data_IF_814577755135
#
_entry.id   IF_814577755135
#
_cell.length_a   1.000
_cell.length_b   1.000
_cell.length_c   1.000
_cell.angle_alpha   90.00
_cell.angle_beta   90.00
_cell.angle_gamma   90.00
#
_symmetry.space_group_name_H-M   'P 1'
#
loop_
_entity.id
_entity.type
_entity.pdbx_description
1 polymer ?
#
# COMPACT_ATOMS: atom_id res chain seq x y z
N UNK A 1 4.02 18.70 -6.58
CA UNK A 1 3.34 17.27 -6.50
C UNK A 1 4.75 16.19 -6.94
N UNK A 2 5.01 15.34 -5.78
CA UNK A 2 6.16 14.46 -5.95
C UNK A 2 5.05 13.16 -6.22
N UNK A 3 5.86 12.04 -7.01
CA UNK A 3 5.62 10.77 -7.19
C UNK A 3 6.60 10.02 -7.33
N UNK A 4 6.14 8.81 -6.61
CA UNK A 4 7.52 7.76 -6.40
C UNK A 4 7.05 6.20 -7.20
N UNK A 5 7.39 5.59 -8.11
CA UNK A 5 7.37 4.28 -8.11
C UNK A 5 8.22 3.19 -7.90
N UNK A 6 7.79 2.43 -7.19
CA UNK A 6 9.16 1.15 -6.81
C UNK A 6 7.81 -0.40 -7.10
N UNK A 7 9.23 -0.95 -7.28
CA UNK A 7 9.07 -2.82 -7.87
C UNK A 7 9.66 -3.46 -6.84
N UNK A 8 8.91 -4.55 -6.61
CA UNK A 8 8.99 -5.18 -5.32
C UNK A 8 9.47 -6.72 -6.19
N UNK A 9 10.68 -6.84 -6.02
CA UNK A 9 11.41 -8.05 -7.04
C UNK A 9 12.23 -8.85 -6.54
N UNK A 10 12.19 -9.09 -5.15
CA UNK A 10 12.50 -9.79 -3.88
C UNK A 10 11.50 -9.94 -2.90
N UNK A 11 12.01 -11.12 -2.12
CA UNK A 11 11.06 -11.03 -0.84
C UNK A 11 11.65 -10.90 0.44
N UNK A 12 12.87 -10.30 0.21
CA UNK A 12 13.72 -9.88 1.08
C UNK A 12 12.98 -8.41 1.83
N UNK A 13 12.79 -7.61 1.16
CA UNK A 13 11.92 -5.82 1.65
C UNK A 13 10.36 -6.37 1.16
N UNK A 14 10.17 -5.38 1.57
CA UNK A 14 8.39 -4.78 1.48
C UNK A 14 8.25 -3.40 1.65
N UNK A 15 8.53 -2.65 0.36
CA UNK A 15 8.21 -1.52 0.11
C UNK A 15 7.18 -0.44 0.29
N UNK A 16 6.55 -1.79 -0.06
CA UNK A 16 4.60 -1.53 0.17
C UNK A 16 4.83 -1.59 2.04
N UNK A 17 4.91 -2.46 2.96
CA UNK A 17 4.64 -1.70 4.04
C UNK A 17 5.71 -0.66 4.54
N UNK A 18 6.67 -0.63 4.19
CA UNK A 18 7.22 0.70 4.72
C UNK A 18 6.93 1.91 3.77
N UNK A 19 5.98 2.11 2.66
CA UNK A 19 5.62 3.20 2.26
C UNK A 19 4.11 3.30 2.89
N UNK A 20 3.37 2.41 2.94
CA UNK A 20 2.30 2.45 3.45
C UNK A 20 1.96 2.73 4.60
N UNK A 21 3.40 2.40 5.61
CA UNK A 21 3.20 2.71 7.31
C UNK A 21 3.98 4.62 7.63
N UNK A 22 4.51 5.24 6.14
CA UNK A 22 4.69 6.27 6.64
C UNK A 22 3.75 6.89 5.68
N UNK A 23 3.14 6.82 5.15
CA UNK A 23 2.00 7.41 4.53
C UNK A 23 0.60 7.23 5.56
N UNK A 24 0.61 6.24 6.77
CA UNK A 24 -0.43 6.29 7.56
C UNK A 24 0.28 7.58 9.15
N UNK A 25 1.54 7.39 9.02
CA UNK A 25 1.89 8.06 10.27
C UNK A 25 1.95 9.63 9.69
N UNK A 26 2.05 9.94 8.30
CA UNK A 26 2.32 11.06 7.82
C UNK A 26 1.57 12.16 8.75
N UNK A 27 1.54 13.17 9.31
CA UNK A 27 0.42 14.49 9.94
C UNK A 27 0.09 14.78 9.41
N UNK A 28 0.28 15.48 7.84
CA UNK A 28 -0.45 16.26 7.05
C UNK A 28 -1.57 15.93 6.92
N UNK A 29 -2.51 15.16 7.53
CA UNK A 29 -3.74 15.00 7.33
C UNK A 29 -4.54 14.39 8.74
N UNK A 30 -5.65 14.28 8.98
CA UNK A 30 -6.50 14.14 10.04
C UNK A 30 -7.25 12.46 9.73
N UNK A 31 -6.85 12.03 8.42
CA UNK A 31 -7.95 11.03 7.95
C UNK A 31 -7.47 9.83 6.87
N UNK A 32 -8.00 8.79 7.15
CA UNK A 32 -6.74 7.77 6.33
C UNK A 32 -8.30 6.95 5.42
N UNK A 33 -8.31 6.98 4.18
CA UNK A 33 -8.63 5.32 3.68
C UNK A 33 -7.86 4.54 3.39
N UNK A 34 -8.17 3.16 3.76
CA UNK A 34 -7.28 2.10 3.63
C UNK A 34 -8.30 1.00 2.76
N UNK A 35 -7.99 1.00 1.24
CA UNK A 35 -9.12 0.14 0.26
C UNK A 35 -7.69 -0.99 -0.31
N UNK A 36 -8.72 -2.43 0.10
CA UNK A 36 -8.23 -3.56 -0.40
C UNK A 36 -8.83 -4.33 -0.70
N UNK A 37 -8.64 -4.92 -2.00
CA UNK A 37 -9.21 -6.47 -2.97
C UNK A 37 -9.27 -7.29 -1.25
N UNK A 38 -8.15 -7.89 -1.11
CA UNK A 38 -8.03 -8.77 0.24
C UNK A 38 -7.39 -8.02 1.13
N UNK A 39 -7.88 -8.80 2.50
CA UNK A 39 -7.73 -8.21 3.38
C UNK A 39 -7.31 -9.52 4.33
N UNK A 40 -5.83 -9.69 4.82
CA UNK A 40 -5.24 -10.80 5.79
C UNK A 40 -5.53 -10.22 6.82
N UNK A 41 -5.65 -10.92 8.49
CA UNK A 41 -5.41 -10.76 9.88
C UNK A 41 -4.00 -11.17 10.56
N UNK A 42 -3.29 -10.76 9.56
CA UNK A 42 -1.47 -11.41 9.92
C UNK A 42 -1.05 -10.15 11.32
N UNK A 43 -0.87 -11.18 12.32
CA UNK A 43 -0.84 -9.92 13.68
C UNK A 43 0.13 -9.18 13.68
N UNK A 44 1.34 -9.11 12.82
CA UNK A 44 2.65 -8.22 12.62
C UNK A 44 1.93 -7.17 11.72
N UNK A 45 0.95 -7.57 10.92
CA UNK A 45 0.76 -6.24 9.94
C UNK A 45 0.04 -5.69 10.72
N UNK A 46 -1.00 -6.17 11.31
CA UNK A 46 -2.26 -5.78 12.05
C UNK A 46 -1.68 -4.64 13.57
N UNK A 47 -0.51 -5.02 14.31
CA UNK A 47 0.06 -4.10 14.93
C UNK A 47 0.64 -3.30 14.34
N UNK A 48 1.43 -3.14 13.13
CA UNK A 48 1.84 -1.76 12.50
C UNK A 48 1.19 -1.05 11.72
N UNK A 49 0.07 -1.50 11.33
CA UNK A 49 -0.60 -0.57 10.55
C UNK A 49 -1.87 0.55 11.98
N UNK A 50 -2.06 -0.24 13.13
CA UNK A 50 -2.67 -0.24 14.03
C UNK A 50 -2.06 1.17 14.73
N UNK A 51 -0.60 0.94 15.23
CA UNK A 51 0.41 1.67 15.86
C UNK A 51 0.73 2.92 14.65
N UNK A 52 1.17 3.07 13.56
CA UNK A 52 0.71 3.96 12.54
C UNK A 52 -0.65 5.02 12.15
N UNK A 53 -1.57 4.18 12.79
CA UNK A 53 -3.04 4.74 12.51
C UNK A 53 -3.03 6.05 14.18
N UNK A 54 -2.29 5.46 15.29
CA UNK A 54 -2.54 6.06 16.63
C UNK A 54 -1.25 7.03 16.36
N UNK A 55 -0.89 7.33 15.50
CA UNK A 55 0.61 8.22 15.62
C UNK A 55 -0.14 9.43 14.53
N UNK A 56 -0.60 9.07 13.16
CA UNK A 56 -0.91 9.82 12.42
C UNK A 56 -2.45 10.18 12.32
N UNK A 57 -3.35 9.74 12.87
CA UNK A 57 -4.53 10.34 12.91
C UNK A 57 -5.13 10.30 14.43
N UNK A 58 -4.44 10.50 15.29
CA UNK A 58 -4.57 11.08 16.65
C UNK A 58 -4.56 12.73 16.99
N UNK A 59 -5.71 13.09 17.78
CA UNK A 59 -6.46 12.71 18.68
C UNK A 59 -7.98 12.23 18.13
N UNK A 60 -8.64 12.93 17.06
CA UNK A 60 -9.40 12.72 16.24
C UNK A 60 -9.94 12.06 15.13
N UNK A 61 -9.03 11.32 14.13
CA UNK A 61 -9.00 10.99 13.16
C UNK A 61 -10.10 10.34 12.20
N UNK A 62 -10.19 10.31 10.93
CA UNK A 62 -11.28 8.97 10.61
C UNK A 62 -10.59 8.01 10.25
N UNK A 63 -10.34 6.66 10.30
CA UNK A 63 -10.04 5.26 9.29
C UNK A 63 -11.26 5.45 8.88
N UNK A 64 -11.16 5.11 7.44
CA UNK A 64 -12.30 4.27 6.56
C UNK A 64 -11.64 3.09 6.10
N UNK A 65 -12.12 1.45 6.47
CA UNK A 65 -11.55 0.88 6.18
C UNK A 65 -12.64 -0.01 4.66
N UNK A 66 -11.73 0.09 3.78
CA UNK A 66 -12.42 -0.76 2.74
C UNK A 66 -12.11 -2.03 2.05
N UNK A 67 -12.87 -3.18 1.50
CA UNK A 67 -12.43 -4.26 1.45
C UNK A 67 -13.93 -4.83 0.17
N UNK A 68 -13.23 -5.62 -0.49
CA UNK A 68 -14.58 -6.29 -0.94
C UNK A 68 -14.15 -7.44 -2.10
N UNK A 69 -13.02 -7.89 -1.86
CA UNK A 69 -13.14 -9.67 -2.66
C UNK A 69 -13.12 -10.89 -1.73
N UNK A 70 -14.67 -10.79 -1.60
CA UNK A 70 -14.68 -11.98 -0.94
C UNK A 70 -15.38 -13.27 -1.56
N UNK A 71 -15.64 -12.94 -2.89
CA UNK A 71 -16.33 -14.18 -3.82
C UNK A 71 -15.47 -15.33 -3.72
N UNK A 72 -16.29 -16.59 -3.99
CA UNK A 72 -16.22 -17.78 -3.58
C UNK A 72 -15.35 -18.82 -4.64
N UNK A 73 -15.34 -18.39 -5.76
CA UNK A 73 -14.83 -19.65 -6.41
C UNK A 73 -13.17 -20.00 -6.68
N UNK A 74 -12.51 -19.42 -6.48
CA UNK A 74 -11.20 -19.39 -5.96
C UNK A 74 -10.81 -19.76 -4.62
N UNK A 75 -11.47 -18.97 -3.80
CA UNK A 75 -11.28 -18.78 -1.98
C UNK A 75 -11.89 -20.19 -1.43
N UNK A 76 -12.81 -21.06 -1.73
CA UNK A 76 -13.27 -22.29 -1.62
C UNK A 76 -12.30 -23.45 -2.45
N UNK A 77 -11.79 -22.84 -3.14
CA UNK A 77 -10.72 -24.02 -3.86
C UNK A 77 -9.45 -24.13 -2.36
N UNK A 78 -9.12 -22.85 -2.09
CA UNK A 78 -7.72 -22.56 -1.42
C UNK A 78 -7.94 -22.65 0.03
N UNK A 79 -9.30 -22.92 0.34
CA UNK A 79 -9.93 -22.96 2.32
C UNK A 79 -9.69 -21.67 2.86
N UNK A 80 -9.38 -20.60 1.65
CA UNK A 80 -9.28 -19.33 2.52
C UNK A 80 -10.94 -18.17 2.81
N UNK A 81 -11.43 -17.82 3.60
CA UNK A 81 -12.53 -17.04 4.08
C UNK A 81 -12.08 -15.78 4.17
N UNK A 82 -12.15 -15.02 3.12
CA UNK A 82 -11.50 -13.39 2.81
C UNK A 82 -12.31 -12.58 3.65
N UNK A 83 -13.60 -12.94 4.36
CA UNK A 83 -14.92 -12.00 4.73
C UNK A 83 -14.10 -12.17 5.90
N UNK A 84 -14.22 -13.82 6.77
CA UNK A 84 -13.38 -13.75 7.90
C UNK A 84 -11.79 -12.86 8.04
N UNK A 85 -10.93 -13.24 7.44
CA UNK A 85 -10.12 -12.46 7.60
C UNK A 85 -9.88 -10.42 7.57
N UNK A 86 -10.96 -10.17 7.08
CA UNK A 86 -11.92 -8.99 7.00
C UNK A 86 -11.75 -8.14 8.24
N UNK A 87 -13.27 -9.19 8.88
CA UNK A 87 -14.17 -8.79 9.71
C UNK A 87 -12.54 -9.12 11.18
N UNK A 88 -11.55 -10.52 11.11
CA UNK A 88 -10.76 -10.11 12.09
C UNK A 88 -9.76 -8.75 12.41
N UNK A 89 -9.61 -8.59 11.12
CA UNK A 89 -8.29 -7.15 11.11
C UNK A 89 -9.30 -5.94 11.37
N UNK A 90 -10.74 -6.22 11.00
CA UNK A 90 -11.41 -4.78 11.13
C UNK A 90 -11.56 -4.75 12.84
N UNK A 91 -12.31 -5.78 13.65
CA UNK A 91 -12.31 -5.96 14.80
C UNK A 91 -10.88 -5.69 15.86
N UNK A 92 -9.57 -6.54 15.54
CA UNK A 92 -8.67 -6.02 15.87
C UNK A 92 -8.35 -4.35 15.73
N UNK A 93 -8.78 -3.55 14.60
CA UNK A 93 -8.57 -2.22 14.81
C UNK A 93 -9.03 -1.93 15.94
N UNK A 94 -10.50 -1.94 15.68
CA UNK A 94 -11.28 -0.99 16.48
C UNK A 94 -11.44 -1.44 17.83
N UNK A 95 -10.86 -2.29 18.55
CA UNK A 95 -10.30 -2.62 19.79
C UNK A 95 -8.88 -1.62 19.92
N UNK A 96 -8.22 -1.81 19.21
CA UNK A 96 -6.81 -0.63 19.36
C UNK A 96 -7.38 0.81 19.46
N UNK A 97 -8.35 1.12 18.67
CA UNK A 97 -8.46 2.62 18.27
C UNK A 97 -10.07 3.29 19.74
N UNK A 98 -10.48 2.03 20.02
CA UNK A 98 -11.45 2.08 21.02
C UNK A 98 -11.14 3.38 22.41
N UNK A 99 -9.79 3.56 22.87
CA UNK A 99 -9.41 4.48 23.35
C UNK A 99 -8.93 5.94 22.97
N UNK A 100 -8.39 5.85 21.59
CA UNK A 100 -8.08 7.08 20.78
C UNK A 100 -8.84 8.02 20.36
N UNK A 101 -10.11 8.52 20.39
CA UNK A 101 -10.88 9.19 19.92
C UNK A 101 -10.87 8.70 18.65
N UNK A 102 -10.13 8.02 17.70
CA UNK A 102 -9.89 8.02 16.49
C UNK A 102 -11.09 7.22 15.89
N UNK A 103 -12.24 7.73 14.87
CA UNK A 103 -13.37 6.86 14.54
C UNK A 103 -12.92 6.23 13.01
N UNK A 104 -13.63 4.98 13.25
CA UNK A 104 -13.22 3.85 12.42
C UNK A 104 -14.44 3.56 11.56
N UNK A 105 -14.66 3.66 10.57
CA UNK A 105 -15.15 3.31 9.60
C UNK A 105 -15.11 2.09 8.79
N UNK A 106 -15.75 0.88 8.84
CA UNK A 106 -15.53 -0.20 8.23
C UNK A 106 -16.29 -0.78 7.20
N UNK A 107 -16.15 -1.01 5.89
CA UNK A 107 -17.57 -0.90 4.55
C UNK A 107 -16.78 -1.81 3.53
N UNK A 108 -18.01 -2.61 3.04
CA UNK A 108 -17.76 -3.49 2.21
C UNK A 108 -18.33 -3.07 0.84
N UNK A 109 -17.23 -3.17 -0.19
CA UNK A 109 -18.25 -3.27 -1.78
C UNK A 109 -19.42 -3.89 -2.31
N UNK A 110 -19.98 -2.91 -2.49
CA UNK A 110 -21.10 -3.62 -3.91
C UNK A 110 -20.99 -4.79 -4.43
N UNK A 111 -21.62 -5.37 -3.93
CA UNK A 111 -21.47 -7.02 -4.86
C UNK A 111 -19.81 -7.85 -4.69
N UNK A 112 -19.09 -7.93 -3.39
CA UNK A 112 -18.25 -8.14 -3.30
C UNK A 112 -16.88 -8.32 -4.16
N UNK A 113 -16.97 -7.86 -5.47
CA UNK A 113 -15.72 -7.35 -6.29
C UNK A 113 -15.24 -6.35 -6.16
N UNK A 114 -15.15 -5.69 -5.42
CA UNK A 114 -13.37 -4.81 -5.33
C UNK A 114 -12.31 -5.38 -5.19
N UNK A 115 -11.62 -5.08 -6.29
CA UNK A 115 -10.13 -5.43 -6.49
C UNK A 115 -9.50 -4.03 -6.32
N UNK A 116 -9.65 -3.03 -6.27
CA UNK A 116 -8.92 -1.51 -5.86
C UNK A 116 -7.72 -2.15 -4.64
N UNK A 117 -6.86 -1.04 -4.53
CA UNK A 117 -5.89 -1.48 -3.61
C UNK A 117 -5.30 0.21 -3.60
N UNK A 118 -5.40 0.71 -2.78
CA UNK A 118 -5.23 2.34 -2.09
C UNK A 118 -5.46 2.81 -1.30
N UNK A 119 -4.43 3.08 -0.33
CA UNK A 119 -4.43 4.18 0.44
C UNK A 119 -4.05 5.53 0.04
N UNK A 120 -4.95 6.36 0.68
CA UNK A 120 -5.18 7.60 0.86
C UNK A 120 -5.09 8.47 2.76
N UNK A 121 -4.07 9.34 2.98
CA UNK A 121 -4.06 10.26 3.32
C UNK A 121 -4.71 11.52 3.12
N UNK A 122 -5.59 12.32 4.07
CA UNK A 122 -6.36 13.27 3.94
C UNK A 122 -6.47 14.04 4.90
N UNK A 123 -6.60 15.64 4.25
CA UNK A 123 -6.66 16.65 5.01
C UNK A 123 -8.15 17.23 5.20
N UNK A 124 -8.98 17.39 5.64
CA UNK A 124 -10.73 17.70 5.32
C UNK A 124 -11.16 16.94 4.30
N UNK A 125 -11.32 17.12 3.26
CA UNK A 125 -11.62 16.77 2.31
C UNK A 125 -10.76 16.56 1.08
N UNK A 126 -8.93 17.24 1.46
CA UNK A 126 -8.48 17.38 0.11
C UNK A 126 -7.42 15.71 0.79
N UNK A 127 -7.45 15.32 -0.49
CA UNK A 127 -6.28 14.09 -0.67
C UNK A 127 -4.72 14.68 -0.81
N UNK A 128 -3.89 14.50 0.20
CA UNK A 128 -2.31 14.56 0.27
C UNK A 128 -1.33 13.97 0.15
N UNK A 129 -1.35 12.61 0.19
CA UNK A 129 -0.29 11.89 -0.10
C UNK A 129 -1.62 10.47 -0.59
N UNK A 130 -1.26 9.72 -1.47
CA UNK A 130 -1.41 8.25 -2.15
C UNK A 130 -1.20 7.60 -2.13
N UNK A 131 -1.09 5.82 -1.99
CA UNK A 131 -0.59 4.80 -2.20
C UNK A 131 -1.24 4.15 -3.62
N UNK A 132 -0.97 3.83 -4.51
CA UNK A 132 -2.13 3.01 -5.30
C UNK A 132 -1.07 1.98 -6.01
N UNK A 133 -1.61 1.08 -6.48
CA UNK A 133 -1.23 0.03 -7.09
C UNK A 133 -1.50 -1.37 -7.21
N UNK A 134 -0.77 -2.56 -7.19
CA UNK A 134 -1.19 -4.18 -7.02
C UNK A 134 -0.95 -4.85 -5.55
N UNK A 135 -0.05 -4.19 -4.78
CA UNK A 135 -0.27 -4.56 -3.55
C UNK A 135 -1.60 -5.01 -2.60
N UNK A 136 -2.19 -5.91 -2.18
CA UNK A 136 -3.14 -6.13 -1.44
C UNK A 136 -2.67 -6.42 -0.07
N UNK A 137 -3.23 -5.92 0.79
CA UNK A 137 -3.09 -6.14 2.71
C UNK A 137 -3.26 -7.33 2.77
N UNK A 138 -2.18 -8.39 2.29
CA UNK A 138 -1.90 -9.58 2.36
C UNK A 138 -0.22 -10.13 2.84
N UNK A 139 -0.28 -11.31 3.69
CA UNK A 139 1.24 -11.53 3.61
C UNK A 139 1.92 -11.34 2.70
N UNK A 140 1.95 -11.78 1.81
CA UNK A 140 2.64 -11.88 0.22
C UNK A 140 2.82 -10.54 0.20
N UNK A 141 2.07 -9.96 -0.06
CA UNK A 141 2.85 -8.58 -0.54
C UNK A 141 3.33 -7.42 0.60
N UNK A 142 2.50 -7.36 1.79
CA UNK A 142 3.20 -6.79 3.20
C UNK A 142 4.34 -7.63 3.93
N UNK A 143 4.59 -8.59 4.53
CA UNK A 143 5.37 -8.96 4.78
C UNK A 143 6.89 -9.11 4.24
N UNK A 144 8.15 -8.53 4.88
CA UNK A 144 9.19 -9.65 4.41
C UNK A 144 10.27 -10.43 4.86
N UNK A 145 11.35 -11.12 4.33
CA UNK A 145 11.52 -12.44 4.39
C UNK A 145 10.85 -13.52 4.48
N UNK A 146 10.27 -13.34 3.70
CA UNK A 146 9.11 -14.80 3.45
C UNK A 146 9.33 -15.65 1.84
N UNK A 147 9.27 -17.00 1.94
CA UNK A 147 9.35 -17.39 0.67
C UNK A 147 8.17 -16.59 -0.46
N UNK A 148 6.86 -17.12 0.05
CA UNK A 148 5.48 -16.76 -0.74
C UNK A 148 5.90 -15.13 -0.69
N UNK A 149 6.30 -14.79 -1.60
CA UNK A 149 6.28 -13.10 -1.59
C UNK A 149 5.28 -12.97 -3.24
N UNK A 150 4.50 -11.70 -3.37
CA UNK A 150 4.05 -11.34 -4.64
C UNK A 150 5.59 -10.37 -5.67
N UNK A 151 5.53 -10.52 -6.95
CA UNK A 151 5.83 -9.16 -7.60
C UNK A 151 5.09 -8.02 -7.52
N UNK A 152 5.30 -7.25 -7.06
CA UNK A 152 4.13 -5.59 -6.69
C UNK A 152 5.08 -4.11 -7.65
N UNK A 153 4.12 -3.47 -8.03
CA UNK A 153 4.32 -2.31 -8.30
C UNK A 153 3.33 -1.60 -7.94
N UNK A 154 3.85 -0.71 -7.20
CA UNK A 154 2.99 0.70 -6.36
C UNK A 154 3.82 1.88 -6.48
N UNK A 155 2.57 3.19 -6.46
CA UNK A 155 2.59 4.20 -6.27
C UNK A 155 2.60 5.18 -5.74
N UNK A 156 3.62 5.76 -5.20
CA UNK A 156 3.42 6.96 -3.96
C UNK A 156 3.44 8.29 -4.59
N UNK A 157 2.32 8.88 -4.56
CA UNK A 157 2.32 10.63 -4.75
C UNK A 157 1.81 11.17 -3.43
N UNK A 158 2.45 12.50 -3.29
CA UNK A 158 2.09 13.36 -2.54
C UNK A 158 2.51 14.87 -2.84
N UNK A 159 1.47 15.59 -2.17
CA UNK A 159 1.42 17.14 -2.49
C UNK A 159 2.60 18.09 -1.76
N UNK A 160 3.85 18.52 -2.58
CA UNK A 160 5.06 18.74 -1.78
C UNK A 160 4.65 20.07 -1.38
N UNK A 161 3.84 20.99 -1.52
CA UNK A 161 3.36 22.09 -0.47
C UNK A 161 3.07 21.86 0.51
N UNK A 162 2.32 20.60 0.90
CA UNK A 162 1.75 19.99 2.18
C UNK A 162 2.64 19.10 3.05
N UNK A 163 3.02 18.42 2.18
CA UNK A 163 3.97 17.37 3.17
C UNK A 163 5.35 17.92 3.83
N UNK A 164 6.48 18.63 2.90
CA UNK A 164 7.72 19.17 2.98
C UNK A 164 7.84 18.31 2.33
N UNK A 165 9.51 18.39 2.89
CA UNK A 165 10.57 17.40 2.16
C UNK A 165 11.04 16.42 3.26
N UNK A 166 10.77 15.95 4.25
CA UNK A 166 11.29 15.50 5.87
C UNK A 166 10.82 13.94 5.32
N UNK A 167 9.79 13.11 5.72
CA UNK A 167 9.17 12.08 5.75
C UNK A 167 9.23 11.33 4.97
N UNK A 168 8.33 11.24 3.96
CA UNK A 168 7.94 10.96 2.39
C UNK A 168 9.08 10.41 1.72
N UNK A 169 9.65 11.34 1.69
CA UNK A 169 11.10 11.34 0.53
C UNK A 169 12.37 10.41 0.65
N UNK A 170 12.64 10.36 1.90
CA UNK A 170 13.77 9.31 1.93
C UNK A 170 13.77 7.60 1.44
N UNK A 171 14.60 8.14 0.93
CA UNK A 171 14.20 6.07 -0.02
C UNK A 171 14.34 5.54 0.84
N UNK A 172 13.85 4.24 1.17
CA UNK A 172 13.89 3.42 2.05
C UNK A 172 15.19 2.54 1.68
N UNK A 173 16.04 2.34 2.14
CA UNK A 173 17.29 1.86 2.06
C UNK A 173 17.56 0.47 1.75
N UNK A 174 16.52 -0.21 1.05
CA UNK A 174 16.31 -1.75 0.42
C UNK A 174 16.97 -1.94 -0.93
N UNK A 175 17.38 -2.80 -0.99
CA UNK A 175 17.97 -3.74 -2.27
C UNK A 175 16.94 -3.88 -3.53
N UNK A 176 15.27 -3.19 -3.34
CA UNK A 176 14.37 -2.75 -4.27
C UNK A 176 14.37 -1.12 -4.85
N UNK A 177 14.04 -2.12 -6.03
CA UNK A 177 13.88 -0.52 -6.78
C UNK A 177 12.97 0.48 -6.65
N UNK A 178 13.67 1.85 -6.33
CA UNK A 178 12.98 2.61 -6.36
C UNK A 178 12.98 3.87 -7.55
N UNK A 179 12.39 4.69 -8.07
CA UNK A 179 12.37 6.03 -9.03
C UNK A 179 11.52 7.09 -8.65
N UNK A 180 11.95 8.09 -8.12
CA UNK A 180 11.52 9.23 -7.93
C UNK A 180 11.21 10.13 -9.20
N UNK A 181 10.14 10.00 -9.77
CA UNK A 181 9.45 10.82 -10.67
C UNK A 181 9.55 12.11 -10.49
N UNK A 182 10.36 12.91 -9.62
CA UNK A 182 10.02 14.22 -8.76
C UNK A 182 11.10 14.70 -9.92
N UNK A 183 10.81 15.60 -10.96
CA UNK A 183 11.33 16.35 -11.41
C UNK A 183 11.95 17.92 -10.40
N UNK A 184 12.70 17.42 -10.27
CA UNK A 184 13.21 18.90 -9.16
C UNK A 184 13.72 19.99 -9.92
N UNK A 185 13.01 21.15 -9.52
CA UNK A 185 13.95 22.40 -10.82
C UNK A 185 15.09 22.40 -10.55
N UNK A 186 15.67 22.77 -11.58
CA UNK A 186 17.52 22.40 -11.22
C UNK A 186 18.02 20.87 -11.65
N UNK A 187 17.45 19.88 -11.69
CA UNK A 187 17.60 18.62 -11.76
C UNK A 187 17.92 18.22 -13.26
N UNK A 188 19.18 17.57 -13.40
CA UNK A 188 19.55 16.60 -14.64
C UNK A 188 18.52 15.33 -14.90
N UNK A 189 17.50 15.25 -14.27
CA UNK A 189 15.97 13.69 -14.32
C UNK A 189 15.29 14.60 -15.52
N UNK A 190 14.63 13.68 -16.00
CA UNK A 190 13.58 14.60 -16.95
C UNK A 190 12.94 13.07 -16.67
N UNK A 191 11.28 12.82 -16.73
CA UNK A 191 10.54 11.85 -16.99
C UNK A 191 10.93 10.57 -18.07
N UNK A 192 11.33 11.17 -19.15
CA UNK A 192 12.05 10.57 -19.92
C UNK A 192 12.94 9.25 -19.78
N UNK A 193 14.27 10.04 -19.00
CA UNK A 193 14.89 9.12 -18.62
C UNK A 193 14.48 8.24 -17.11
N UNK A 194 13.88 8.87 -16.23
CA UNK A 194 13.50 7.68 -15.30
C UNK A 194 12.61 6.56 -15.87
N UNK A 195 11.49 7.05 -16.60
CA UNK A 195 10.53 5.95 -17.29
C UNK A 195 11.62 4.57 -18.53
N UNK A 196 12.69 5.26 -18.67
CA UNK A 196 14.03 4.27 -19.36
C UNK A 196 14.43 3.54 -18.17
N UNK A 197 14.84 4.49 -17.12
CA UNK A 197 15.34 3.43 -16.03
C UNK A 197 14.02 2.55 -15.46
N UNK A 198 13.52 2.54 -15.34
CA UNK A 198 12.10 2.18 -15.04
C UNK A 198 11.87 0.44 -16.10
N UNK A 199 12.04 0.88 -17.58
CA UNK A 199 11.69 -0.03 -18.87
C UNK A 199 12.60 -1.05 -18.44
N UNK A 200 14.17 -0.17 -18.78
CA UNK A 200 15.46 -1.32 -18.36
C UNK A 200 15.34 -2.18 -16.97
N UNK A 201 15.09 -1.45 -16.14
CA UNK A 201 14.74 -2.56 -14.93
C UNK A 201 13.65 -3.99 -15.27
N UNK A 202 12.71 -3.88 -15.65
CA UNK A 202 11.67 -4.40 -16.06
C UNK A 202 12.21 -5.26 -17.13
N UNK A 203 12.84 -4.74 -18.28
CA UNK A 203 13.21 -5.98 -19.08
C UNK A 203 14.63 -6.79 -18.32
N UNK A 204 14.95 -6.24 -17.36
CA UNK A 204 16.31 -6.87 -16.65
C UNK A 204 16.09 -8.15 -15.54
N UNK A 205 14.39 -8.28 -15.29
CA UNK A 205 14.56 -9.07 -14.63
C UNK A 205 14.27 -10.39 -15.42
N UNK A 206 14.31 -11.66 -14.33
CA UNK A 206 14.15 -13.09 -14.87
C UNK A 206 13.03 -13.59 -15.59
N UNK A 207 12.75 -12.65 -16.44
CA UNK A 207 11.36 -13.09 -16.91
C UNK A 207 11.34 -14.13 -17.95
N UNK A 208 10.40 -15.36 -18.16
CA UNK A 208 10.36 -17.02 -18.86
C UNK A 208 9.71 -16.37 -20.21
N UNK A 209 9.66 -16.59 -20.80
CA UNK A 209 9.45 -16.37 -22.28
C UNK A 209 8.34 -17.74 -22.45
N UNK A 210 7.23 -16.86 -22.99
CA UNK A 210 5.81 -18.09 -23.00
C UNK A 210 6.20 -19.18 -23.86
N UNK A 211 6.47 -20.09 -23.63
CA UNK A 211 6.44 -20.83 -24.84
C UNK A 211 5.33 -20.83 -25.91
N UNK A 212 5.30 -20.78 -27.35
CA UNK A 212 4.00 -20.84 -28.15
C UNK A 212 3.71 -22.20 -28.37
N UNK A 213 2.34 -22.86 -27.65
CA UNK A 213 2.50 -24.01 -28.02
C UNK A 213 2.08 -24.02 -29.55
N UNK A 214 3.13 -24.37 -30.35
CA UNK A 214 2.99 -24.55 -31.90
C UNK A 214 1.78 -25.75 -32.05
N UNK A 215 0.79 -25.51 -32.35
CA UNK A 215 -0.35 -26.18 -33.16
C UNK A 215 0.50 -27.14 -34.08
#
# INVERSE_FOLDING_TARGET
>A
MGARIFLRSNGKDSLFRIYLNRLIRATQGDSLLLCSGYISDIPSMQQDIAESIKVGCAPSGTVILLAGKFAQSTSEELGIDWEARFNNFASFLKGELSSTGINLKVMVAPNRNWHAKIALKVSGTTPVIALLGSSNLTGPAYLAGIKAWNYESDTLLWDEDITGSGILNSPASSDDVELDMVVRPGSNRTEKTEMNKLYKIIMGLPLETLKDDEE
#
